data_IF_128518444662
#
_entry.id   IF_128518444662
#
_cell.length_a   1.000
_cell.length_b   1.000
_cell.length_c   1.000
_cell.angle_alpha   90.00
_cell.angle_beta   90.00
_cell.angle_gamma   90.00
#
_symmetry.space_group_name_H-M   'P 1'
#
loop_
_entity.id
_entity.type
_entity.pdbx_description
1 polymer ?
#
# COMPACT_ATOMS: atom_id res chain seq x y z
N UNK A 1 -6.54 27.62 5.37
CA UNK A 1 -7.62 27.32 6.47
C UNK A 1 -7.57 25.72 7.31
N UNK A 2 -7.15 25.56 8.19
CA UNK A 2 -7.32 24.08 8.99
C UNK A 2 -8.88 23.54 8.81
N UNK A 3 -8.80 22.38 8.45
CA UNK A 3 -9.91 21.88 8.36
C UNK A 3 -9.97 20.74 9.62
N UNK A 4 -11.00 20.73 9.90
CA UNK A 4 -11.21 19.79 11.32
C UNK A 4 -12.10 19.05 11.74
N UNK A 5 -12.96 19.09 10.87
CA UNK A 5 -14.25 18.14 9.77
C UNK A 5 -14.47 17.62 8.77
N UNK A 6 -14.14 16.48 8.34
CA UNK A 6 -14.11 15.80 7.23
C UNK A 6 -15.36 16.22 6.29
N UNK A 7 -16.83 16.39 7.43
CA UNK A 7 -17.74 17.15 6.49
C UNK A 7 -17.70 18.20 6.09
N UNK A 8 -16.82 18.88 6.29
CA UNK A 8 -16.32 19.90 5.56
C UNK A 8 -15.78 20.32 4.27
N UNK A 9 -16.19 19.17 3.66
CA UNK A 9 -14.68 18.71 2.42
C UNK A 9 -15.55 18.76 1.15
N UNK A 10 -15.98 19.40 0.40
CA UNK A 10 -16.86 19.19 -0.55
C UNK A 10 -16.58 17.61 -1.54
N UNK A 11 -17.09 17.03 -1.38
CA UNK A 11 -16.95 15.55 -2.53
C UNK A 11 -16.40 16.17 -3.95
N UNK A 12 -16.85 16.46 -4.69
CA UNK A 12 -17.00 17.46 -5.89
C UNK A 12 -15.44 17.82 -5.88
N UNK A 13 -15.16 18.53 -5.35
CA UNK A 13 -13.37 19.36 -5.39
C UNK A 13 -12.42 18.00 -5.76
N UNK A 14 -11.54 18.54 -6.67
CA UNK A 14 -10.16 17.56 -6.26
C UNK A 14 -9.51 18.38 -5.56
N UNK A 15 -8.52 17.70 -4.07
CA UNK A 15 -7.50 17.71 -3.12
C UNK A 15 -6.29 17.69 -3.83
N UNK A 16 -5.38 18.19 -3.21
CA UNK A 16 -3.95 18.04 -3.48
C UNK A 16 -3.22 17.86 -1.77
N UNK A 17 -2.07 17.40 -2.11
CA UNK A 17 -1.09 16.70 -0.72
C UNK A 17 -0.92 18.09 -0.31
N UNK A 18 -0.80 18.93 -0.43
CA UNK A 18 -0.88 20.68 0.28
C UNK A 18 -2.06 20.57 0.77
N UNK A 19 -3.16 20.20 0.53
CA UNK A 19 -4.43 20.74 1.27
C UNK A 19 -4.38 19.51 2.67
N UNK A 20 -4.53 18.39 1.97
CA UNK A 20 -4.29 17.20 2.78
C UNK A 20 -3.39 17.30 4.02
N UNK A 21 -2.29 18.27 4.12
CA UNK A 21 -1.68 18.52 5.14
C UNK A 21 -2.05 18.98 6.04
N UNK A 22 -2.92 20.13 6.08
CA UNK A 22 -3.97 20.91 6.35
C UNK A 22 -5.13 20.54 7.29
N UNK A 23 -5.21 19.10 6.85
CA UNK A 23 -6.51 18.58 7.72
C UNK A 23 -6.58 18.20 9.16
N UNK A 24 -6.99 18.32 9.85
CA UNK A 24 -6.90 18.03 11.50
C UNK A 24 -8.05 17.35 12.14
N UNK A 25 -8.73 16.41 11.52
CA UNK A 25 -10.04 15.28 11.60
C UNK A 25 -9.22 14.12 11.59
N UNK A 26 -9.96 13.20 12.84
CA UNK A 26 -9.75 11.89 13.49
C UNK A 26 -9.68 10.84 12.50
N UNK A 27 -9.97 11.47 10.88
CA UNK A 27 -10.66 9.68 9.84
C UNK A 27 -9.14 10.11 9.31
N UNK A 28 -8.87 8.78 9.13
CA UNK A 28 -8.01 8.39 8.10
C UNK A 28 -8.92 8.24 6.83
N UNK A 29 -7.84 9.12 5.43
CA UNK A 29 -8.35 9.35 4.12
C UNK A 29 -7.32 9.24 3.03
N UNK A 30 -7.23 8.77 2.04
CA UNK A 30 -6.67 8.70 1.34
C UNK A 30 -7.19 9.69 -0.11
N UNK A 31 -6.23 10.08 -0.82
CA UNK A 31 -6.48 10.80 -2.30
C UNK A 31 -6.20 9.97 -3.08
N UNK A 32 -6.67 9.56 -4.32
CA UNK A 32 -6.94 9.40 -5.73
C UNK A 32 -6.97 10.23 -6.63
N UNK A 33 -6.65 10.47 -7.62
CA UNK A 33 -6.98 11.46 -8.54
C UNK A 33 -7.39 12.43 -8.20
N UNK A 34 -6.69 12.75 -6.74
CA UNK A 34 -7.56 14.33 -6.02
C UNK A 34 -8.81 13.95 -5.17
N UNK A 35 -9.33 12.87 -5.55
CA UNK A 35 -10.56 12.12 -5.02
C UNK A 35 -10.52 12.12 -3.60
N UNK A 36 -11.12 11.85 -2.48
CA UNK A 36 -11.01 11.67 -1.53
C UNK A 36 -11.62 10.57 -1.19
N UNK A 37 -10.93 9.60 -0.25
CA UNK A 37 -11.65 7.96 -0.22
C UNK A 37 -11.19 8.09 1.48
N UNK A 38 -12.55 7.64 2.56
CA UNK A 38 -12.43 7.21 3.78
C UNK A 38 -12.25 6.42 3.85
N UNK A 39 -11.09 5.87 4.45
CA UNK A 39 -10.31 4.45 4.79
C UNK A 39 -11.20 3.76 5.76
N UNK A 40 -11.26 2.25 6.07
CA UNK A 40 -12.24 1.94 7.10
C UNK A 40 -11.82 1.88 8.40
N UNK A 41 -12.92 1.91 9.34
CA UNK A 41 -12.33 1.83 10.55
C UNK A 41 -11.43 0.60 11.14
N UNK A 42 -11.02 0.67 12.34
CA UNK A 42 -10.10 -0.22 12.68
C UNK A 42 -10.41 -1.89 11.88
N UNK A 43 -8.80 -2.20 11.55
CA UNK A 43 -9.39 -3.43 10.79
C UNK A 43 -9.26 -4.23 11.73
N UNK A 44 -10.07 -5.52 11.46
CA UNK A 44 -10.35 -6.95 12.47
C UNK A 44 -9.44 -7.69 12.75
N UNK A 45 -9.25 -8.52 13.47
CA UNK A 45 -8.63 -9.07 14.30
C UNK A 45 -7.41 -10.04 13.08
N UNK A 46 -8.05 -10.55 12.23
CA UNK A 46 -7.49 -11.39 11.24
C UNK A 46 -6.46 -10.58 10.42
N UNK A 47 -7.11 -9.26 9.76
CA UNK A 47 -6.09 -8.51 8.95
C UNK A 47 -5.28 -7.82 9.71
N UNK A 48 -5.32 -7.77 10.88
CA UNK A 48 -4.10 -7.36 12.29
C UNK A 48 -3.17 -8.58 12.04
N UNK A 49 -3.55 -9.88 12.31
CA UNK A 49 -2.55 -11.13 12.03
C UNK A 49 -2.31 -10.86 11.16
N UNK A 50 -2.45 -10.80 9.98
CA UNK A 50 -1.73 -10.99 8.87
C UNK A 50 -0.80 -10.14 8.48
N UNK A 51 -1.47 -8.37 8.73
CA UNK A 51 -0.16 -7.19 8.51
C UNK A 51 0.49 -7.72 9.58
N UNK A 52 0.68 -7.98 10.45
CA UNK A 52 1.94 -7.96 11.56
C UNK A 52 3.17 -9.33 11.38
N UNK A 53 2.51 -10.55 10.74
CA UNK A 53 3.08 -11.56 10.33
C UNK A 53 3.69 -11.47 9.00
N UNK A 54 3.25 -10.79 7.93
CA UNK A 54 3.51 -10.19 6.44
C UNK A 54 4.92 -9.27 6.66
N UNK A 55 4.68 -8.31 7.60
CA UNK A 55 5.62 -7.18 7.98
C UNK A 55 6.56 -7.43 8.62
N UNK A 56 6.67 -8.87 9.59
CA UNK A 56 7.56 -9.10 10.39
C UNK A 56 8.64 -10.39 9.16
N UNK A 57 8.07 -10.70 8.76
CA UNK A 57 8.56 -12.04 7.37
C UNK A 57 9.35 -10.70 6.13
N UNK A 58 8.64 -9.68 6.19
CA UNK A 58 9.49 -8.94 4.78
C UNK A 58 11.29 -8.16 5.76
N UNK A 59 10.64 -7.62 7.22
CA UNK A 59 11.63 -6.92 8.05
C UNK A 59 12.50 -7.44 8.61
N UNK A 60 12.34 -9.51 8.64
CA UNK A 60 13.42 -10.19 9.55
C UNK A 60 14.38 -10.41 7.99
N UNK A 61 13.65 -10.67 6.65
CA UNK A 61 14.51 -11.32 5.70
C UNK A 61 15.29 -9.56 4.79
N UNK A 62 15.05 -9.15 4.82
CA UNK A 62 15.54 -7.09 4.73
C UNK A 62 16.88 -7.39 5.94
N UNK A 63 16.90 -6.76 6.49
CA UNK A 63 17.72 -7.27 8.06
C UNK A 63 18.69 -8.21 7.70
N UNK A 64 18.26 -9.25 7.78
CA UNK A 64 19.19 -10.01 7.72
C UNK A 64 19.87 -10.33 6.58
N UNK A 65 19.68 -9.94 5.52
CA UNK A 65 20.10 -10.39 4.26
C UNK A 65 21.27 -8.85 4.13
N UNK A 66 21.02 -8.24 4.76
CA UNK A 66 22.07 -6.40 4.25
C UNK A 66 21.68 -5.84 3.28
N UNK A 67 20.16 -6.15 3.21
CA UNK A 67 19.30 -5.30 1.79
C UNK A 67 19.34 -3.98 2.43
N UNK A 68 19.42 -2.89 1.41
CA UNK A 68 19.22 -1.95 1.28
C UNK A 68 17.85 -1.09 1.45
N UNK A 69 16.64 -1.79 1.25
CA UNK A 69 15.19 -1.72 1.05
C UNK A 69 14.93 -1.82 2.63
N UNK A 70 13.82 -0.87 2.66
CA UNK A 70 13.31 -1.15 4.19
C UNK A 70 11.40 -1.42 4.04
N UNK A 71 10.94 -2.31 4.97
CA UNK A 71 9.36 -1.97 4.83
C UNK A 71 8.73 -1.48 6.00
N UNK A 72 7.74 -0.99 5.39
CA UNK A 72 7.03 0.74 6.18
C UNK A 72 5.40 -0.41 6.36
N UNK A 73 4.65 0.19 7.57
CA UNK A 73 3.36 -0.36 7.83
C UNK A 73 2.91 0.80 8.11
N UNK A 74 1.41 0.22 7.88
CA UNK A 74 0.45 1.69 7.77
C UNK A 74 0.69 2.35 9.78
N UNK A 75 0.24 3.43 9.19
CA UNK A 75 -0.21 4.86 8.54
C UNK A 75 1.44 5.26 8.15
N UNK A 76 1.21 4.98 6.88
CA UNK A 76 2.71 5.53 6.34
C UNK A 76 1.98 6.34 4.77
N UNK A 77 2.58 7.39 4.58
CA UNK A 77 2.31 8.14 2.99
C UNK A 77 2.92 7.85 2.38
N UNK A 78 2.78 7.32 1.03
CA UNK A 78 3.17 6.98 -0.32
C UNK A 78 2.29 8.13 -1.14
N UNK A 79 3.57 8.92 -1.76
CA UNK A 79 2.94 10.35 -2.43
C UNK A 79 3.18 9.30 -4.07
N UNK A 80 2.41 9.74 -5.11
CA UNK A 80 2.79 9.71 -6.38
C UNK A 80 2.71 10.93 -7.21
N UNK A 81 4.08 11.99 -6.98
CA UNK A 81 4.54 12.72 -8.41
C UNK A 81 4.49 12.36 -9.65
N UNK A 82 4.21 13.40 -10.39
CA UNK A 82 4.29 12.91 -11.51
C UNK A 82 5.64 13.54 -12.36
N UNK A 83 6.25 14.03 -11.55
CA UNK A 83 7.92 14.22 -12.16
C UNK A 83 8.20 15.39 -10.51
N UNK A 84 9.48 16.29 -10.54
CA UNK A 84 9.54 17.20 -9.19
C UNK A 84 8.50 18.39 -9.77
N UNK A 85 7.82 17.78 -8.44
CA UNK A 85 6.54 19.06 -8.09
C UNK A 85 6.34 19.07 -6.79
N UNK A 86 5.89 20.51 -6.46
CA UNK A 86 5.48 20.96 -5.12
C UNK A 86 4.49 19.77 -5.03
N UNK A 87 4.23 19.89 -3.30
CA UNK A 87 2.77 18.91 -2.66
C UNK A 87 1.46 19.14 -3.33
N UNK A 88 1.22 20.65 -4.15
CA UNK A 88 0.18 21.00 -4.68
C UNK A 88 -0.02 20.74 -5.61
N UNK A 89 0.36 19.92 -6.02
CA UNK A 89 0.41 19.29 -7.55
C UNK A 89 0.36 17.55 -7.10
N UNK A 90 0.38 17.52 -6.32
CA UNK A 90 0.12 15.85 -5.85
C UNK A 90 -1.28 15.19 -5.51
N UNK A 91 -1.66 14.79 -6.27
CA UNK A 91 -3.13 14.70 -6.30
C UNK A 91 -3.08 12.60 -6.05
N UNK A 92 -2.18 12.11 -5.79
CA UNK A 92 -2.36 10.91 -5.40
C UNK A 92 -1.52 10.35 -3.84
N UNK A 93 -2.24 9.91 -3.35
CA UNK A 93 -1.52 10.03 -1.55
C UNK A 93 -2.72 8.70 -0.79
N UNK A 94 -1.88 7.68 -0.46
CA UNK A 94 -2.62 6.41 0.05
C UNK A 94 -2.03 5.89 0.90
N UNK A 95 -2.15 5.45 2.10
CA UNK A 95 -1.39 4.53 3.20
C UNK A 95 -1.76 2.90 2.81
N UNK A 96 -0.91 2.49 1.98
CA UNK A 96 -1.28 0.81 1.81
C UNK A 96 -0.73 -0.28 3.20
N UNK A 97 -1.23 -1.17 3.31
CA UNK A 97 -1.57 -2.04 4.46
C UNK A 97 0.14 -2.36 4.77
N UNK A 98 1.11 -2.64 3.72
CA UNK A 98 2.16 -2.83 3.65
C UNK A 98 3.38 -2.28 2.53
N UNK A 99 3.94 -1.51 2.63
CA UNK A 99 5.10 -1.28 1.36
C UNK A 99 6.94 -1.35 1.62
N UNK A 100 7.48 -2.00 0.43
CA UNK A 100 8.82 -2.02 0.77
C UNK A 100 9.84 -0.86 -0.26
N UNK A 101 10.14 -0.21 0.13
CA UNK A 101 11.34 0.83 -0.75
C UNK A 101 12.54 0.61 -0.96
N UNK A 102 13.00 0.62 -1.60
CA UNK A 102 14.57 0.11 -1.99
C UNK A 102 15.65 0.94 -2.35
N UNK A 103 14.94 2.24 -2.77
CA UNK A 103 15.44 3.54 -2.94
C UNK A 103 15.31 4.37 -1.80
N UNK A 104 16.71 5.01 -0.73
CA UNK A 104 16.33 5.86 0.32
C UNK A 104 16.23 6.91 -0.37
N UNK A 105 16.29 7.40 -1.93
CA UNK A 105 15.82 8.81 -2.44
C UNK A 105 14.22 9.31 -1.95
N UNK A 106 14.04 8.27 -2.10
CA UNK A 106 12.43 8.22 -1.98
C UNK A 106 11.70 8.69 -0.94
N UNK A 107 12.64 8.30 0.27
CA UNK A 107 12.37 8.83 2.01
C UNK A 107 12.63 9.84 2.23
N UNK A 108 11.22 10.42 2.96
CA UNK A 108 11.67 11.78 3.03
C UNK A 108 10.43 11.72 5.27
N UNK A 109 11.25 12.55 5.57
CA UNK A 109 9.78 12.99 6.69
C UNK A 109 8.60 12.64 7.05
N UNK A 110 8.26 12.91 5.32
CA UNK A 110 6.74 13.04 5.18
C UNK A 110 6.51 11.11 4.68
N UNK A 111 7.08 10.34 4.46
CA UNK A 111 6.80 9.13 4.14
C UNK A 111 7.54 9.06 2.39
N UNK A 112 7.25 8.21 1.73
CA UNK A 112 7.40 7.84 0.60
C UNK A 112 7.43 9.20 -0.78
N UNK A 113 7.99 9.16 -1.08
CA UNK A 113 7.96 10.39 -2.29
C UNK A 113 8.20 9.58 -3.54
N UNK A 114 7.74 8.94 -4.14
CA UNK A 114 7.53 8.13 -5.41
C UNK A 114 7.12 6.54 -5.25
N UNK A 115 7.41 5.43 -6.68
CA UNK A 115 6.44 4.45 -6.21
C UNK A 115 7.42 3.27 -5.47
N UNK A 116 6.40 3.19 -4.38
CA UNK A 116 7.86 1.67 -3.48
C UNK A 116 7.75 0.48 -4.64
N UNK A 117 8.91 -0.04 -3.98
CA UNK A 117 9.14 -1.42 -4.75
C UNK A 117 8.32 -2.35 -4.89
N UNK A 118 7.80 -2.90 -3.87
CA UNK A 118 6.39 -4.07 -3.19
C UNK A 118 5.63 -3.05 -2.68
N UNK A 119 4.29 -3.11 -2.69
CA UNK A 119 3.10 -2.90 -2.20
C UNK A 119 2.20 -4.35 -1.09
N UNK A 120 1.31 -4.14 -0.68
CA UNK A 120 0.66 -5.30 0.23
C UNK A 120 -0.66 -4.40 0.44
N UNK A 121 -1.82 -5.07 -0.25
CA UNK A 121 -3.00 -4.46 0.86
C UNK A 121 -4.20 -5.99 0.65
N UNK A 122 -4.21 -5.71 2.24
CA UNK A 122 -4.84 -6.58 2.65
C UNK A 122 -6.58 -6.29 2.79
N UNK A 123 -6.97 -7.23 1.84
CA UNK A 123 -8.76 -6.80 1.31
C UNK A 123 -9.34 -7.31 2.84
N UNK A 124 -10.42 -5.97 3.43
CA UNK A 124 -11.50 -6.23 4.04
C UNK A 124 -12.79 -5.96 3.18
N UNK A 125 -13.87 -6.70 4.05
CA UNK A 125 -15.11 -6.83 3.48
C UNK A 125 -15.86 -5.44 2.77
N UNK A 126 -15.44 -4.40 3.65
CA UNK A 126 -15.94 -3.25 3.31
C UNK A 126 -15.45 -2.46 2.06
N UNK A 127 -13.87 -2.52 2.31
CA UNK A 127 -12.88 -2.21 1.18
C UNK A 127 -13.08 -2.63 -0.02
N UNK A 128 -13.31 -3.60 -0.36
CA UNK A 128 -12.64 -4.85 -1.35
C UNK A 128 -13.17 -4.48 -2.81
N UNK A 129 -14.16 -3.59 -3.53
CA UNK A 129 -14.32 -3.81 -5.04
C UNK A 129 -13.73 -2.56 -5.30
N UNK A 130 -13.96 -1.41 -5.06
CA UNK A 130 -13.62 0.20 -5.27
C UNK A 130 -12.02 0.13 -4.97
N UNK A 131 -11.44 -0.14 -3.76
CA UNK A 131 -10.29 0.02 -3.38
C UNK A 131 -9.08 -0.85 -4.61
N UNK A 132 -9.48 -1.93 -4.94
CA UNK A 132 -8.92 -3.22 -5.67
C UNK A 132 -8.59 -1.93 -6.56
N UNK A 133 -10.08 -1.68 -7.86
CA UNK A 133 -9.98 -1.38 -8.60
C UNK A 133 -8.75 -0.13 -8.82
N UNK A 134 -9.26 0.87 -8.09
CA UNK A 134 -9.08 2.42 -8.22
C UNK A 134 -7.05 2.17 -7.43
N UNK A 135 -6.53 1.52 -6.69
CA UNK A 135 -5.65 0.88 -6.40
C UNK A 135 -4.79 0.64 -7.13
N UNK A 136 -5.05 -0.93 -7.36
CA UNK A 136 -4.57 -1.79 -8.83
C UNK A 136 -4.35 -0.56 -9.95
N UNK A 137 -5.16 0.32 -10.64
CA UNK A 137 -5.06 1.33 -11.79
C UNK A 137 -3.52 2.19 -11.27
N UNK A 138 -3.83 2.71 -10.00
CA UNK A 138 -2.59 3.60 -9.81
C UNK A 138 -1.56 3.46 -9.28
N UNK A 139 -1.23 1.74 -8.85
CA UNK A 139 -0.05 1.36 -8.72
C UNK A 139 0.08 0.70 -9.53
N UNK A 140 -0.11 0.26 -10.88
CA UNK A 140 0.63 -0.35 -12.11
C UNK A 140 0.94 1.11 -12.81
N UNK A 141 -0.29 2.37 -13.25
CA UNK A 141 0.67 3.30 -13.82
C UNK A 141 1.47 4.33 -13.17
N UNK A 142 1.75 3.68 -11.97
CA UNK A 142 3.14 4.30 -11.29
C UNK A 142 4.34 3.62 -11.12
N UNK A 143 4.41 2.60 -11.56
CA UNK A 143 5.31 1.71 -11.49
C UNK A 143 5.84 1.15 -10.54
N UNK A 144 5.13 0.30 -9.72
CA UNK A 144 4.70 -0.22 -8.43
C UNK A 144 5.52 -1.51 -9.20
N UNK A 145 6.40 -2.22 -8.54
CA UNK A 145 6.84 -3.36 -9.23
C UNK A 145 6.43 -4.37 -9.07
N UNK A 146 5.72 -4.70 -7.69
CA UNK A 146 5.37 -6.16 -7.30
C UNK A 146 3.90 -5.85 -6.20
N UNK A 147 2.66 -6.26 -6.73
CA UNK A 147 1.84 -5.50 -5.89
C UNK A 147 1.26 -7.42 -5.57
N UNK A 148 0.96 -7.13 -4.28
CA UNK A 148 0.39 -8.31 -3.52
C UNK A 148 -1.17 -8.17 -2.69
N UNK A 149 -2.20 -8.84 -3.02
CA UNK A 149 -4.09 -8.82 -2.92
C UNK A 149 -3.50 -10.15 -1.75
N UNK A 150 -3.68 -9.52 -0.30
CA UNK A 150 -4.04 -10.74 0.59
C UNK A 150 -5.50 -10.82 0.92
N UNK A 151 -6.55 -11.78 0.97
CA UNK A 151 -7.53 -12.25 1.11
C UNK A 151 -7.57 -12.83 2.31
N UNK A 152 -7.40 -12.38 3.78
CA UNK A 152 -7.59 -12.72 5.09
C UNK A 152 -8.74 -14.44 5.70
N UNK A 153 -9.38 -13.64 5.13
CA UNK A 153 -10.78 -14.40 5.20
C UNK A 153 -11.00 -15.94 4.19
N UNK A 154 -10.24 -15.36 3.19
CA UNK A 154 -10.44 -16.68 2.18
C UNK A 154 -9.07 -17.45 1.94
N UNK A 155 -7.68 -16.53 2.97
CA UNK A 155 -6.80 -17.42 3.16
C UNK A 155 -5.92 -17.57 1.61
N UNK A 156 -6.37 -16.45 0.99
CA UNK A 156 -4.88 -16.20 -0.19
C UNK A 156 -4.85 -15.29 -0.45
N UNK A 157 -3.87 -15.12 -1.67
CA UNK A 157 -2.69 -13.88 -1.98
C UNK A 157 -2.35 -14.27 -3.02
N UNK A 158 -2.84 -12.95 -4.18
CA UNK A 158 -2.49 -12.77 -5.68
C UNK A 158 -0.85 -12.00 -5.85
N UNK A 159 -0.03 -11.98 -6.19
CA UNK A 159 1.14 -11.27 -6.62
C UNK A 159 0.78 -10.89 -8.01
N UNK A 160 0.88 -9.37 -8.17
CA UNK A 160 1.05 -9.13 -9.55
C UNK A 160 2.13 -8.20 -9.79
N UNK A 161 2.80 -9.07 -11.14
CA UNK A 161 3.77 -8.40 -11.08
C UNK A 161 4.01 -7.43 -12.87
N UNK A 162 5.09 -6.34 -12.65
CA UNK A 162 4.31 -4.89 -13.51
C UNK A 162 5.60 -5.51 -14.13
N UNK A 163 5.24 -5.85 -15.54
CA UNK A 163 6.19 -5.72 -17.15
C UNK A 163 5.47 -5.36 -18.20
N UNK A 164 6.09 -4.32 -19.07
CA UNK A 164 6.19 -3.74 -19.56
C UNK A 164 4.86 -2.57 -19.54
N UNK A 165 4.66 -2.18 -18.09
CA UNK A 165 3.95 -0.84 -17.68
C UNK A 165 2.75 -1.79 -17.33
N UNK A 166 2.58 -3.18 -17.40
CA UNK A 166 1.14 -3.46 -16.95
C UNK A 166 1.69 -4.90 -15.63
N UNK A 167 0.44 -5.41 -14.92
CA UNK A 167 0.43 -5.80 -14.16
C UNK A 167 0.34 -7.24 -14.56
N UNK A 168 1.11 -8.13 -14.62
CA UNK A 168 0.85 -9.51 -15.03
C UNK A 168 0.39 -10.36 -13.70
N UNK A 169 -1.28 -11.01 -13.44
CA UNK A 169 -1.25 -11.67 -12.34
C UNK A 169 -0.84 -12.83 -12.04
N UNK A 170 -0.04 -13.50 -11.31
CA UNK A 170 0.03 -14.88 -10.92
C UNK A 170 -0.86 -15.68 -10.85
N UNK A 171 -0.36 -16.67 -10.21
CA UNK A 171 -1.52 -18.01 -9.80
C UNK A 171 -2.01 -17.49 -8.29
N UNK A 172 -3.37 -17.58 -8.03
CA UNK A 172 -3.85 -17.78 -6.89
C UNK A 172 -3.43 -18.65 -6.26
N UNK A 173 -2.89 -18.21 -4.85
CA UNK A 173 -1.88 -18.52 -3.48
C UNK A 173 -2.76 -18.75 -2.56
N UNK A 174 -2.33 -20.50 -1.69
CA UNK A 174 -3.53 -20.70 -1.20
C UNK A 174 -2.56 -21.37 0.56
N UNK A 175 -3.06 -21.22 1.48
CA UNK A 175 -2.56 -21.78 2.67
C UNK A 175 -1.75 -22.88 2.14
N UNK A 176 -0.23 -23.66 2.40
CA UNK A 176 0.28 -24.56 2.60
C UNK A 176 1.09 -24.21 1.01
N UNK A 177 1.01 -23.40 0.08
CA UNK A 177 2.22 -22.53 -0.94
C UNK A 177 2.74 -21.99 -0.39
N UNK A 178 4.11 -21.86 -1.53
CA UNK A 178 5.16 -20.88 -0.99
C UNK A 178 5.22 -19.32 -2.15
N UNK A 179 4.74 -18.15 -1.43
CA UNK A 179 4.86 -17.10 -1.46
C UNK A 179 6.28 -16.61 -2.19
N UNK A 180 6.76 -16.46 -3.64
CA UNK A 180 8.17 -15.88 -4.24
C UNK A 180 7.75 -14.28 -4.87
N UNK A 181 9.09 -13.53 -3.84
CA UNK A 181 9.33 -11.92 -4.38
C UNK A 181 10.06 -12.15 -5.56
N UNK A 182 9.65 -11.27 -6.75
CA UNK A 182 10.18 -11.18 -7.97
C UNK A 182 11.17 -10.34 -7.71
N UNK A 183 10.92 -9.03 -6.67
CA UNK A 183 11.07 -7.88 -6.93
C UNK A 183 12.46 -7.95 -5.26
N UNK A 184 12.05 -8.79 -4.46
CA UNK A 184 12.98 -9.06 -3.30
C UNK A 184 13.71 -10.25 -3.26
N UNK A 185 14.53 -9.89 -4.07
CA UNK A 185 15.64 -11.24 -4.90
C UNK A 185 15.95 -12.30 -3.58
N UNK A 186 14.69 -13.23 -3.52
CA UNK A 186 15.53 -14.78 -2.94
C UNK A 186 14.37 -14.53 -1.39
N UNK A 187 13.16 -13.41 -1.31
CA UNK A 187 12.51 -13.81 -0.72
C UNK A 187 11.19 -14.45 -0.54
N UNK A 188 11.43 -15.53 0.03
CA UNK A 188 9.89 -16.59 0.09
C UNK A 188 9.56 -16.58 1.32
N UNK A 189 8.20 -17.00 1.16
CA UNK A 189 7.15 -16.75 2.63
C UNK A 189 6.22 -18.17 2.80
N UNK A 190 6.45 -19.15 3.60
CA UNK A 190 5.09 -20.20 3.79
C UNK A 190 3.80 -19.76 4.19
N UNK A 191 3.13 -19.35 3.21
CA UNK A 191 1.78 -19.39 3.68
C UNK A 191 0.97 -19.41 5.00
N UNK A 192 1.26 -20.87 5.36
CA UNK A 192 0.86 -21.52 6.78
C UNK A 192 1.25 -20.44 7.67
N UNK A 193 2.21 -19.72 7.31
CA UNK A 193 2.79 -18.72 8.10
C UNK A 193 2.22 -17.22 8.56
N UNK A 194 1.40 -17.46 7.43
CA UNK A 194 0.76 -15.96 7.36
C UNK A 194 -0.94 -16.32 7.92
N UNK A 195 -1.52 -17.17 7.39
CA UNK A 195 -2.94 -17.80 7.40
C UNK A 195 -3.28 -18.92 8.59
N UNK A 196 -2.18 -19.50 9.17
CA UNK A 196 -2.75 -20.31 9.99
C UNK A 196 -2.85 -19.33 11.73
N UNK A 197 -3.59 -20.19 12.15
CA UNK A 197 -4.85 -19.60 13.58
C UNK A 197 -3.85 -19.36 14.79
#
# INVERSE_FOLDING_TARGET
>A
MTITDINQLDPTKKYTYADYLTWRFKERVELIKGRLFKMSPAPNLYHQRVVGRLFTAFSNFLSANGNKCEAFIAPFDVRFPKKEITDSQIYNIVQPDICVVCDPSKLDIKGCNGAPDLIVEILSKATGKKDLHEKYQLYESNGVREYWIVHPTEQTLQINTLSDGKYVPGKLLTGGEIACSQVIKGFTLDLNQVFDS
#
